data_IF_877974439330
#
_entry.id   IF_877974439330
#
_cell.length_a   1.000
_cell.length_b   1.000
_cell.length_c   1.000
_cell.angle_alpha   90.00
_cell.angle_beta   90.00
_cell.angle_gamma   90.00
#
_symmetry.space_group_name_H-M   'P 1'
#
loop_
_entity.id
_entity.type
_entity.pdbx_description
1 polymer ?
#
# COMPACT_ATOMS: atom_id res chain seq x y z
N UNK A 1 42.44 -2.43 4.72
CA UNK A 1 41.40 -3.09 4.12
C UNK A 1 40.78 -4.23 4.74
N UNK A 2 39.30 -4.01 5.64
CA UNK A 2 38.88 -4.98 6.15
C UNK A 2 37.38 -5.13 4.61
N UNK A 3 37.46 -6.00 4.17
CA UNK A 3 36.35 -6.47 3.07
C UNK A 3 35.16 -6.57 4.22
N UNK A 4 33.93 -6.00 4.42
CA UNK A 4 32.91 -6.13 5.20
C UNK A 4 31.97 -6.67 3.80
N UNK A 5 32.14 -8.42 4.11
CA UNK A 5 31.16 -9.03 3.27
C UNK A 5 29.86 -9.03 3.65
N UNK A 6 29.40 -8.25 3.00
CA UNK A 6 27.71 -8.04 2.84
C UNK A 6 27.28 -9.37 2.26
N UNK A 7 26.77 -9.79 3.58
CA UNK A 7 26.20 -11.09 3.98
C UNK A 7 24.87 -10.72 3.11
N UNK A 8 23.92 -10.82 1.79
CA UNK A 8 22.92 -10.76 1.18
C UNK A 8 21.95 -11.39 2.10
N UNK A 9 21.07 -10.17 2.64
CA UNK A 9 20.20 -11.10 3.25
C UNK A 9 19.16 -11.71 2.66
N UNK A 10 19.01 -13.30 3.06
CA UNK A 10 17.92 -13.88 1.74
C UNK A 10 17.22 -13.08 1.55
N UNK A 11 16.76 -12.56 0.13
CA UNK A 11 16.37 -12.13 -0.77
C UNK A 11 14.94 -12.31 -0.29
N UNK A 12 13.55 -11.85 0.35
CA UNK A 12 12.36 -11.81 0.86
C UNK A 12 11.78 -11.04 -0.36
N UNK A 13 11.22 -11.70 -1.56
CA UNK A 13 10.64 -11.39 -2.56
C UNK A 13 9.15 -11.77 -2.70
N UNK A 14 8.46 -10.95 -3.20
CA UNK A 14 7.29 -10.53 -2.85
C UNK A 14 6.67 -10.94 -4.64
N UNK A 15 5.29 -11.83 -4.81
CA UNK A 15 5.07 -11.62 -6.01
C UNK A 15 3.71 -11.63 -5.82
N UNK A 16 3.41 -10.13 -6.64
CA UNK A 16 1.86 -9.61 -6.32
C UNK A 16 0.83 -10.22 -7.35
N UNK A 17 1.41 -11.36 -7.95
CA UNK A 17 0.51 -12.32 -8.22
C UNK A 17 -0.48 -13.22 -7.56
N UNK A 18 0.46 -13.39 -6.22
CA UNK A 18 -0.18 -14.19 -5.20
C UNK A 18 -1.29 -13.63 -4.92
N UNK A 19 -1.23 -12.18 -4.98
CA UNK A 19 -2.58 -11.43 -4.31
C UNK A 19 -3.93 -11.21 -4.44
N UNK A 20 -5.15 -11.64 -4.22
CA UNK A 20 -6.54 -11.56 -4.78
C UNK A 20 -6.39 -11.21 -6.43
N UNK A 21 -6.82 -11.74 -7.14
CA UNK A 21 -7.04 -11.60 -8.53
C UNK A 21 -8.47 -10.27 -8.86
N UNK A 22 -7.88 -9.32 -9.36
CA UNK A 22 -9.30 -8.29 -9.96
C UNK A 22 -8.45 -7.96 -11.43
N UNK A 23 -8.89 -7.51 -12.36
CA UNK A 23 -8.53 -6.92 -13.65
C UNK A 23 -8.31 -6.00 -13.36
N UNK A 24 -8.15 -4.73 -12.44
CA UNK A 24 -7.56 -3.52 -12.41
C UNK A 24 -6.28 -3.64 -11.05
N UNK A 25 -6.13 -4.93 -10.95
CA UNK A 25 -4.90 -4.95 -9.96
C UNK A 25 -3.88 -5.42 -10.65
N UNK A 26 -4.29 -4.86 -12.35
CA UNK A 26 -2.82 -5.24 -13.08
C UNK A 26 -2.31 -4.17 -13.64
N UNK A 27 -2.00 -3.16 -12.35
CA UNK A 27 -1.06 -2.06 -12.27
C UNK A 27 -0.07 -2.19 -11.13
N UNK A 28 -0.43 -3.90 -10.34
CA UNK A 28 0.70 -4.33 -9.83
C UNK A 28 1.73 -5.03 -10.79
N UNK A 29 1.26 -5.39 -12.67
CA UNK A 29 2.00 -5.64 -13.61
C UNK A 29 3.07 -4.84 -14.22
N UNK A 30 3.95 -5.69 -14.35
CA UNK A 30 5.44 -4.53 -15.05
C UNK A 30 4.64 -3.96 -16.26
N UNK A 31 3.68 -4.13 -17.07
CA UNK A 31 3.32 -3.03 -18.17
C UNK A 31 2.88 -1.65 -17.44
N UNK A 32 2.11 -1.57 -16.09
CA UNK A 32 1.72 -0.65 -15.37
C UNK A 32 2.67 0.14 -14.28
N UNK A 33 3.84 -0.45 -13.54
CA UNK A 33 3.76 -0.13 -12.18
C UNK A 33 3.81 0.38 -11.57
N UNK A 34 3.53 0.79 -10.10
CA UNK A 34 2.75 1.71 -9.20
C UNK A 34 3.81 2.67 -9.48
N UNK A 35 3.11 3.76 -9.32
CA UNK A 35 3.83 4.73 -10.36
C UNK A 35 5.56 5.53 -9.74
N UNK A 36 6.03 5.19 -8.44
CA UNK A 36 7.52 4.74 -8.60
C UNK A 36 7.61 3.87 -6.93
N UNK A 37 8.41 3.41 -7.44
CA UNK A 37 9.78 3.22 -6.13
C UNK A 37 10.64 2.01 -5.93
N UNK A 38 9.75 0.45 -6.27
CA UNK A 38 10.39 -0.78 -6.29
C UNK A 38 11.19 -1.08 -7.14
N UNK A 39 12.54 -1.81 -7.36
CA UNK A 39 12.98 -2.48 -8.38
C UNK A 39 12.69 -3.47 -8.74
N UNK A 40 12.47 -4.52 -9.64
CA UNK A 40 11.98 -5.61 -10.12
C UNK A 40 13.24 -6.29 -9.73
N UNK A 41 13.05 -7.65 -9.42
CA UNK A 41 14.11 -8.17 -8.96
C UNK A 41 13.75 -9.52 -9.98
N UNK A 42 14.63 -10.05 -10.79
CA UNK A 42 15.38 -11.46 -11.73
C UNK A 42 15.57 -12.18 -10.59
N UNK A 43 14.19 -13.28 -10.52
CA UNK A 43 14.37 -14.50 -9.41
C UNK A 43 14.61 -15.98 -10.38
N UNK A 44 15.57 -16.35 -10.78
CA UNK A 44 16.26 -17.52 -11.61
C UNK A 44 15.68 -18.90 -11.03
N UNK A 45 15.41 -19.33 -9.72
CA UNK A 45 14.48 -20.09 -9.07
C UNK A 45 13.07 -20.14 -9.47
N UNK A 46 12.48 -19.36 -9.64
CA UNK A 46 11.05 -19.47 -10.81
C UNK A 46 11.07 -19.67 -12.19
N UNK A 47 11.17 -20.87 -12.69
CA UNK A 47 12.09 -20.88 -13.99
C UNK A 47 10.36 -20.94 -14.86
N UNK A 48 10.17 -20.27 -15.69
CA UNK A 48 9.48 -19.80 -17.02
C UNK A 48 7.98 -20.10 -16.62
N UNK A 49 7.17 -19.07 -15.82
CA UNK A 49 6.15 -19.05 -16.56
C UNK A 49 6.20 -17.85 -17.32
N UNK A 50 5.80 -17.32 -18.27
CA UNK A 50 5.69 -16.25 -19.31
C UNK A 50 4.76 -15.06 -18.24
N UNK A 51 5.38 -14.14 -18.08
CA UNK A 51 4.70 -13.23 -16.61
C UNK A 51 3.89 -13.57 -15.93
N UNK A 52 4.16 -12.87 -14.87
CA UNK A 52 3.50 -12.78 -13.72
C UNK A 52 1.78 -12.99 -13.49
N UNK A 53 1.34 -12.45 -14.87
CA UNK A 53 0.25 -12.53 -15.56
C UNK A 53 -0.39 -13.35 -16.00
N UNK A 54 0.34 -14.76 -16.61
CA UNK A 54 -0.24 -15.94 -17.01
C UNK A 54 -1.11 -17.22 -16.10
N UNK A 55 -0.37 -16.90 -15.31
CA UNK A 55 -0.83 -17.87 -13.97
C UNK A 55 -2.33 -17.65 -13.42
N UNK A 56 -3.00 -16.29 -13.87
CA UNK A 56 -4.15 -16.25 -14.00
C UNK A 56 -5.00 -17.98 -14.09
N UNK A 57 -4.93 -18.44 -14.79
CA UNK A 57 -6.01 -19.88 -15.62
C UNK A 57 -5.70 -20.97 -14.41
N UNK A 58 -4.49 -20.89 -13.76
CA UNK A 58 -4.41 -22.06 -12.53
C UNK A 58 -4.80 -21.67 -11.08
N UNK A 59 -5.14 -20.48 -10.78
CA UNK A 59 -5.36 -19.97 -9.92
C UNK A 59 -7.33 -20.19 -10.02
N UNK A 60 -7.62 -20.48 -11.14
CA UNK A 60 -9.09 -20.14 -11.19
C UNK A 60 -9.51 -22.11 -10.97
N UNK A 61 -8.76 -23.10 -11.10
CA UNK A 61 -9.02 -24.59 -11.47
C UNK A 61 -8.55 -24.38 -9.80
N UNK A 62 -9.42 -24.96 -8.59
CA UNK A 62 -9.46 -25.33 -7.40
C UNK A 62 -9.36 -26.64 -7.26
N UNK A 63 -8.62 -27.73 -8.43
CA UNK A 63 -8.30 -29.30 -8.82
C UNK A 63 -7.22 -29.70 -8.08
N UNK A 64 -6.17 -29.03 -8.06
CA UNK A 64 -4.59 -30.01 -7.81
C UNK A 64 -3.90 -29.35 -7.15
N UNK A 65 -3.25 -29.69 -6.48
CA UNK A 65 -1.98 -29.69 -5.43
C UNK A 65 -0.56 -29.43 -6.75
N UNK A 66 -0.70 -28.48 -7.54
CA UNK A 66 0.15 -28.10 -8.16
C UNK A 66 0.76 -26.35 -7.29
N UNK A 67 2.31 -26.57 -7.35
CA UNK A 67 3.59 -26.22 -6.92
C UNK A 67 2.94 -24.81 -6.95
N UNK A 68 3.35 -23.49 -5.96
CA UNK A 68 3.19 -22.08 -6.26
C UNK A 68 4.34 -21.69 -7.04
N UNK A 69 3.25 -21.46 -8.26
CA UNK A 69 3.80 -20.47 -9.34
C UNK A 69 3.91 -19.06 -9.20
N UNK A 70 5.73 -18.74 -9.04
CA UNK A 70 6.07 -17.59 -8.91
C UNK A 70 6.76 -17.22 -10.30
N UNK A 71 6.44 -15.80 -10.49
CA UNK A 71 6.82 -15.30 -11.64
C UNK A 71 7.94 -14.94 -11.10
N UNK A 72 9.11 -14.46 -12.76
CA UNK A 72 10.27 -14.42 -12.68
C UNK A 72 10.58 -13.04 -12.42
N UNK A 73 9.63 -12.39 -12.49
CA UNK A 73 10.09 -10.86 -12.18
C UNK A 73 8.96 -10.45 -10.70
N UNK A 74 10.06 -10.25 -9.59
CA UNK A 74 9.52 -10.29 -7.97
C UNK A 74 10.19 -8.43 -7.23
N UNK A 75 9.03 -8.23 -6.59
CA UNK A 75 9.71 -7.01 -5.58
C UNK A 75 10.62 -7.24 -4.86
N UNK A 76 11.23 -6.71 -4.07
CA UNK A 76 11.78 -6.46 -2.48
C UNK A 76 10.52 -6.21 -1.98
N UNK A 77 10.59 -7.61 -0.61
CA UNK A 77 9.81 -7.07 0.23
C UNK A 77 9.24 -6.21 1.04
N UNK A 78 10.75 -6.14 1.05
CA UNK A 78 11.03 -4.10 2.14
C UNK A 78 10.39 -2.90 0.90
N UNK A 79 10.78 -3.10 -0.13
CA UNK A 79 10.26 -2.17 -0.82
C UNK A 79 9.22 -1.80 -1.10
N UNK A 80 8.63 -3.34 -1.54
CA UNK A 80 6.45 -3.26 -1.67
C UNK A 80 5.96 -3.19 -0.80
N UNK A 81 6.18 -3.61 0.59
CA UNK A 81 5.81 -3.07 1.74
C UNK A 81 5.51 -1.71 2.38
N UNK A 82 6.93 -1.11 2.13
CA UNK A 82 6.97 0.72 2.11
C UNK A 82 6.09 1.37 1.02
N UNK A 83 5.34 0.79 0.25
CA UNK A 83 4.36 1.74 -0.57
C UNK A 83 3.38 2.39 0.42
N UNK A 84 3.24 3.45 0.57
CA UNK A 84 2.46 4.27 0.88
C UNK A 84 1.18 4.17 0.28
N UNK A 85 1.12 3.68 -0.96
CA UNK A 85 -0.50 3.91 -2.13
C UNK A 85 -0.27 2.25 -2.36
N UNK A 86 -0.15 1.55 -1.97
CA UNK A 86 -0.39 -0.02 -2.31
C UNK A 86 -1.60 -0.66 -2.47
N UNK A 87 -2.59 -0.01 -2.07
CA UNK A 87 -3.96 -0.32 -2.07
C UNK A 87 -4.60 0.57 -3.62
N UNK A 88 -4.04 1.24 -3.81
CA UNK A 88 -5.08 2.15 -4.74
C UNK A 88 -5.45 1.36 -6.42
N UNK A 89 -4.40 0.26 -6.27
CA UNK A 89 -4.51 -0.74 -7.53
C UNK A 89 -5.46 -1.99 -7.51
N UNK A 90 -5.85 -2.19 -6.30
CA UNK A 90 -7.06 -2.50 -6.20
C UNK A 90 -8.77 -1.87 -6.12
N UNK A 91 -8.53 -0.48 -6.01
CA UNK A 91 -9.74 0.45 -5.37
C UNK A 91 -10.42 0.29 -6.51
N UNK A 92 -10.87 -0.02 -7.91
CA UNK A 92 -11.89 -0.43 -8.52
C UNK A 92 -12.61 -1.79 -8.54
N UNK A 93 -12.20 -2.65 -7.78
CA UNK A 93 -12.06 -4.33 -7.68
C UNK A 93 -13.64 -4.18 -6.65
N UNK A 94 -13.98 -5.34 -6.53
CA UNK A 94 -15.09 -5.55 -5.43
C UNK A 94 -14.58 -5.25 -4.20
N UNK A 95 -15.40 -4.68 -3.13
CA UNK A 95 -15.47 -4.93 -1.27
C UNK A 95 -14.61 -6.17 -1.00
N UNK A 96 -14.99 -7.45 -1.39
CA UNK A 96 -14.44 -8.51 -0.97
C UNK A 96 -13.08 -8.47 -1.60
N UNK A 97 -12.10 -8.37 -3.05
CA UNK A 97 -11.42 -8.20 -3.34
C UNK A 97 -10.48 -7.02 -2.27
N UNK A 98 -10.87 -5.83 -2.28
CA UNK A 98 -10.21 -4.85 -1.49
C UNK A 98 -9.77 -5.66 -0.08
N UNK A 99 -10.62 -6.18 0.80
CA UNK A 99 -10.69 -6.56 2.00
C UNK A 99 -9.37 -7.96 2.04
N UNK A 100 -9.97 -9.08 0.78
CA UNK A 100 -8.65 -10.12 0.79
C UNK A 100 -7.53 -9.45 0.93
N UNK A 101 -6.98 -8.00 -0.12
CA UNK A 101 -5.69 -7.95 -0.57
C UNK A 101 -5.12 -6.98 0.87
N UNK A 102 -5.91 -6.23 1.71
CA UNK A 102 -5.59 -5.84 2.43
C UNK A 102 -5.49 -7.36 3.60
N UNK A 103 -5.93 -8.09 3.94
CA UNK A 103 -5.20 -9.45 4.84
C UNK A 103 -4.49 -10.25 3.58
N UNK A 104 -3.63 -10.03 2.53
CA UNK A 104 -2.96 -10.42 1.92
C UNK A 104 -1.50 -9.62 2.32
N UNK A 105 -1.42 -8.33 2.47
CA UNK A 105 -0.87 -7.35 2.99
C UNK A 105 0.03 -7.68 3.97
N UNK A 106 -1.36 -7.67 5.14
CA UNK A 106 -1.24 -8.02 6.58
C UNK A 106 -0.38 -9.19 6.97
N UNK A 107 -0.48 -10.28 6.15
CA UNK A 107 0.16 -11.06 5.71
C UNK A 107 1.85 -11.78 5.53
N UNK A 108 1.55 -10.82 3.99
CA UNK A 108 2.90 -10.80 3.39
C UNK A 108 3.66 -9.67 3.97
N UNK A 109 3.59 -8.95 4.63
CA UNK A 109 4.38 -7.51 5.36
C UNK A 109 4.93 -7.85 6.42
N UNK A 110 5.96 -7.12 6.56
CA UNK A 110 6.52 -7.08 8.02
C UNK A 110 5.60 -6.53 8.92
N UNK A 111 6.07 -6.31 10.62
CA UNK A 111 4.96 -5.62 10.90
C UNK A 111 5.76 -4.30 11.17
N UNK A 112 4.90 -3.19 11.24
CA UNK A 112 5.25 -1.82 11.55
C UNK A 112 5.83 -1.33 9.98
N UNK A 113 5.89 -1.65 8.77
CA UNK A 113 5.45 -1.12 7.74
C UNK A 113 3.63 -0.77 7.12
N UNK A 114 4.57 0.42 6.48
CA UNK A 114 3.24 1.40 6.21
C UNK A 114 1.94 0.41 5.39
N UNK A 115 2.14 -1.13 5.04
CA UNK A 115 0.88 -1.92 4.83
C UNK A 115 0.24 -2.38 5.73
N UNK A 116 1.04 -2.57 7.42
CA UNK A 116 0.77 -3.44 8.10
C UNK A 116 0.55 -2.20 9.77
N UNK A 117 1.00 -1.18 9.95
CA UNK A 117 1.40 -0.55 10.99
C UNK A 117 -0.03 0.14 11.03
N UNK A 118 -1.11 0.69 11.71
CA UNK A 118 -1.80 0.86 11.76
C UNK A 118 -1.48 2.74 12.23
N UNK A 119 -2.31 3.72 11.44
CA UNK A 119 -2.27 5.16 11.55
C UNK A 119 -1.96 5.33 13.05
N UNK A 120 -0.83 6.43 13.46
CA UNK A 120 -0.93 6.94 14.62
C UNK A 120 -2.05 8.29 14.65
N UNK A 121 -3.74 8.14 15.16
CA UNK A 121 -4.51 9.27 15.06
C UNK A 121 -3.95 10.16 16.34
N UNK A 122 -2.91 10.09 17.36
CA UNK A 122 -2.84 11.16 18.28
C UNK A 122 -2.21 11.99 18.43
N UNK A 123 -1.37 12.48 17.16
CA UNK A 123 -1.19 13.94 16.63
C UNK A 123 -1.80 15.17 16.27
N UNK A 124 -3.20 14.49 15.90
CA UNK A 124 -4.51 15.11 15.03
C UNK A 124 -5.18 16.11 16.48
N UNK A 125 -5.34 16.98 15.79
CA UNK A 125 -6.46 17.78 16.83
C UNK A 125 -7.91 17.48 17.16
N UNK A 126 -8.55 17.34 18.02
CA UNK A 126 -9.34 16.64 18.67
C UNK A 126 -11.04 16.99 17.81
N UNK A 127 -10.76 18.17 17.00
CA UNK A 127 -11.91 18.18 15.97
C UNK A 127 -12.06 17.73 14.90
N UNK A 128 -10.49 17.34 14.08
CA UNK A 128 -10.37 16.04 13.42
C UNK A 128 -9.98 14.63 13.82
N UNK A 129 -9.39 14.17 14.46
CA UNK A 129 -8.85 12.79 15.12
C UNK A 129 -9.87 11.86 14.83
N UNK A 130 -11.48 12.40 15.51
CA UNK A 130 -12.04 11.22 15.97
C UNK A 130 -13.04 11.09 14.28
N UNK A 131 -13.21 12.19 13.58
CA UNK A 131 -13.91 12.02 11.88
C UNK A 131 -13.09 11.32 11.23
N UNK A 132 -11.62 11.69 11.35
CA UNK A 132 -10.95 10.84 10.33
C UNK A 132 -10.92 9.16 10.51
N UNK A 133 -10.73 8.59 12.14
CA UNK A 133 -10.67 7.67 12.25
C UNK A 133 -11.95 7.03 11.78
N UNK A 134 -12.98 7.41 12.47
CA UNK A 134 -14.43 6.79 11.95
C UNK A 134 -14.54 6.91 10.59
N UNK A 135 -13.99 7.88 9.53
CA UNK A 135 -14.31 7.85 8.19
C UNK A 135 -13.49 6.77 7.69
N UNK A 136 -12.43 6.48 7.85
CA UNK A 136 -11.85 5.72 7.35
C UNK A 136 -11.93 4.28 7.60
N UNK A 137 -12.69 3.82 8.90
CA UNK A 137 -13.26 2.77 8.81
C UNK A 137 -14.45 2.81 8.22
N UNK A 138 -15.17 3.42 8.05
CA UNK A 138 -16.79 3.43 7.61
C UNK A 138 -16.46 3.64 5.70
N UNK A 139 -15.21 3.73 5.49
CA UNK A 139 -14.57 4.06 4.08
C UNK A 139 -14.32 2.34 3.46
N UNK A 140 -13.41 1.71 4.29
CA UNK A 140 -13.19 0.35 4.34
C UNK A 140 -11.88 -0.12 4.38
N UNK A 141 -11.10 1.42 5.01
CA UNK A 141 -9.83 0.69 5.58
C UNK A 141 -9.89 0.25 7.09
N UNK A 142 -9.81 -1.18 7.05
CA UNK A 142 -10.54 -2.15 7.97
C UNK A 142 -8.94 -1.77 8.79
N UNK A 143 -7.85 -2.10 8.49
CA UNK A 143 -6.80 -2.22 9.08
C UNK A 143 -6.34 -0.43 9.56
N UNK A 144 -7.02 0.22 8.79
CA UNK A 144 -6.22 1.71 9.14
C UNK A 144 -5.15 2.27 8.95
N UNK A 145 -4.41 1.46 7.91
CA UNK A 145 -3.32 1.79 7.63
C UNK A 145 -3.05 2.71 6.53
N UNK A 146 -1.65 3.49 6.45
CA UNK A 146 -0.51 4.53 5.95
C UNK A 146 -1.42 3.92 4.52
N UNK A 147 -0.83 2.81 4.57
CA UNK A 147 -1.28 2.22 2.79
C UNK A 147 -2.83 2.62 2.24
N UNK A 148 -3.76 2.29 3.13
CA UNK A 148 -4.91 2.37 2.91
C UNK A 148 -5.47 3.56 2.49
N UNK A 149 -4.96 5.05 3.33
CA UNK A 149 -5.68 5.90 3.86
C UNK A 149 -4.92 7.09 2.67
N UNK A 150 -3.60 6.93 2.39
CA UNK A 150 -2.70 7.78 1.14
C UNK A 150 -3.14 7.19 -0.14
N UNK A 151 -3.30 5.66 0.31
CA UNK A 151 -4.47 5.36 -1.65
C UNK A 151 -5.13 6.41 -2.13
N UNK A 152 -6.12 6.45 -0.90
CA UNK A 152 -7.46 7.17 -1.53
C UNK A 152 -7.39 8.59 -1.12
N UNK A 153 -6.58 9.40 -0.55
CA UNK A 153 -6.34 10.38 -0.44
C UNK A 153 -7.08 11.81 0.08
N UNK A 154 -8.34 11.47 1.10
CA UNK A 154 -9.64 12.18 1.68
C UNK A 154 -9.64 12.13 3.16
N UNK A 155 -9.87 13.99 3.33
CA UNK A 155 -9.69 13.96 4.58
C UNK A 155 -11.12 14.05 5.00
N UNK A 156 -11.99 13.36 4.13
CA UNK A 156 -13.51 13.40 4.25
C UNK A 156 -14.25 14.42 5.37
N UNK A 157 -13.46 16.02 4.94
CA UNK A 157 -14.35 16.78 5.41
C UNK A 157 -13.93 17.01 6.40
N UNK A 158 -13.08 16.53 7.61
CA UNK A 158 -12.72 16.48 8.93
C UNK A 158 -11.99 17.72 9.67
N UNK A 159 -10.97 18.01 8.27
CA UNK A 159 -10.19 19.31 8.59
C UNK A 159 -11.03 20.56 8.54
N UNK A 160 -12.40 20.49 7.78
CA UNK A 160 -12.91 21.78 7.74
C UNK A 160 -13.74 22.00 9.70
N UNK A 161 -13.66 21.39 10.09
CA UNK A 161 -14.09 21.39 11.85
C UNK A 161 -12.83 22.48 12.73
N UNK A 162 -11.87 22.26 12.07
CA UNK A 162 -10.73 23.15 12.93
C UNK A 162 -10.86 24.07 12.12
N UNK A 163 -11.12 24.83 12.55
CA UNK A 163 -11.22 26.59 11.87
C UNK A 163 -9.69 27.28 12.70
N UNK A 164 -8.81 26.67 13.49
CA UNK A 164 -7.57 27.37 14.09
C UNK A 164 -6.83 26.93 13.48
N UNK A 165 -5.48 28.30 12.95
CA UNK A 165 -4.37 28.03 12.39
C UNK A 165 -3.66 27.04 12.85
N UNK A 166 -3.09 27.16 14.36
CA UNK A 166 -2.71 26.05 14.97
C UNK A 166 -3.08 24.25 14.84
N UNK A 167 -4.53 24.15 14.39
CA UNK A 167 -5.05 23.21 14.48
C UNK A 167 -4.88 22.73 12.91
N UNK A 168 -4.95 23.65 11.56
CA UNK A 168 -4.61 23.54 10.45
C UNK A 168 -3.37 22.55 10.47
N UNK A 169 -2.22 23.23 10.87
CA UNK A 169 -0.54 23.26 10.90
C UNK A 169 -0.58 21.76 11.74
N UNK A 170 -1.66 21.52 12.69
CA UNK A 170 -0.87 19.64 13.27
C UNK A 170 -1.68 18.96 12.12
N UNK A 171 -2.72 19.06 11.49
CA UNK A 171 -3.24 18.29 10.92
C UNK A 171 -2.56 18.22 9.26
N UNK A 172 -1.44 19.13 8.30
CA UNK A 172 -0.70 19.44 7.75
C UNK A 172 0.24 18.82 7.91
N UNK A 173 1.21 18.72 9.45
CA UNK A 173 2.11 18.12 9.88
C UNK A 173 2.11 16.16 10.15
N UNK A 174 0.94 16.17 10.67
CA UNK A 174 0.10 14.66 10.88
C UNK A 174 0.22 14.28 8.96
N UNK A 175 -0.50 15.08 8.58
CA UNK A 175 -0.33 14.44 6.54
C UNK A 175 1.02 14.32 6.06
N UNK A 176 2.26 15.03 6.09
CA UNK A 176 3.29 15.15 5.31
C UNK A 176 4.10 13.82 5.91
N UNK A 177 3.98 13.44 7.93
CA UNK A 177 4.61 12.35 8.26
C UNK A 177 3.80 10.82 7.83
N UNK A 178 2.28 10.84 7.86
CA UNK A 178 2.10 9.84 7.63
C UNK A 178 2.01 9.63 6.02
N UNK A 179 2.05 10.48 4.69
CA UNK A 179 1.75 10.03 3.57
C UNK A 179 3.11 10.26 2.45
N UNK A 180 4.16 10.79 3.40
CA UNK A 180 5.25 11.19 2.74
C UNK A 180 5.32 12.84 1.99
N UNK A 181 3.81 13.23 2.02
CA UNK A 181 4.13 14.51 1.35
C UNK A 181 4.94 15.69 1.24
N UNK A 182 5.37 16.10 0.40
CA UNK A 182 6.36 17.68 1.20
C UNK A 182 4.97 18.51 1.25
N UNK A 183 5.79 19.87 2.01
CA UNK A 183 4.81 20.62 3.06
C UNK A 183 4.01 21.24 1.78
N UNK A 184 4.35 21.84 0.66
CA UNK A 184 3.54 22.34 -0.10
C UNK A 184 2.19 21.75 -0.96
N UNK A 185 2.64 20.53 -1.03
CA UNK A 185 1.39 19.83 -1.35
C UNK A 185 0.52 19.75 0.26
N UNK A 186 1.14 19.24 1.14
CA UNK A 186 0.74 19.07 2.45
C UNK A 186 -0.72 20.53 2.60
N UNK A 187 -0.28 21.82 2.04
CA UNK A 187 -1.19 23.02 2.56
C UNK A 187 -2.10 22.89 1.38
N UNK A 188 -1.74 22.43 0.35
CA UNK A 188 -2.95 22.33 -0.88
C UNK A 188 -3.76 21.56 -0.61
N UNK A 189 -3.68 20.35 -0.43
CA UNK A 189 -4.35 18.69 0.14
C UNK A 189 -4.86 19.31 0.92
N UNK A 190 -4.41 20.06 2.03
CA UNK A 190 -5.55 20.39 3.18
C UNK A 190 -6.43 21.32 3.28
N UNK A 191 -6.35 22.14 2.17
CA UNK A 191 -7.44 23.36 1.57
C UNK A 191 -8.23 23.01 0.92
N UNK A 192 -7.90 21.80 0.02
CA UNK A 192 -8.84 20.64 -0.73
C UNK A 192 -9.96 19.92 -0.48
N UNK A 193 -9.06 19.12 0.87
CA UNK A 193 -9.59 17.92 1.75
C UNK A 193 -9.29 16.66 0.83
N UNK A 194 -8.32 16.82 -0.37
CA UNK A 194 -8.18 15.66 -1.20
C UNK A 194 -6.77 15.63 -1.35
N UNK A 195 -6.10 14.41 -1.91
CA UNK A 195 -4.91 14.14 -2.72
C UNK A 195 -4.54 13.44 -3.19
N UNK A 196 -3.35 13.31 -4.00
CA UNK A 196 -2.78 12.15 -4.35
C UNK A 196 -1.20 12.22 -4.36
N UNK A 197 -0.83 11.08 -4.35
CA UNK A 197 0.65 10.54 -4.13
C UNK A 197 0.96 10.05 -5.67
#
# INVERSE_FOLDING_TARGET
>A
LLLLSQTTSSQNLIDPILQPYCDSSSCWHWSFPPPELCPLVINPSCPNNTDASENIAAYQNKTENKAAKCGINQYQQDCYCNLKTGLSCVWSCSWEIWWKTEDWLQQTCPPNSPATNPLNFSPLPPCAKNCLDDSLFQYGCLTQTSNCFCSRGDLFDCHKKCHKEKKWRQIQEWLQDVCDINEAAAVEDLKSGRFSL
#
